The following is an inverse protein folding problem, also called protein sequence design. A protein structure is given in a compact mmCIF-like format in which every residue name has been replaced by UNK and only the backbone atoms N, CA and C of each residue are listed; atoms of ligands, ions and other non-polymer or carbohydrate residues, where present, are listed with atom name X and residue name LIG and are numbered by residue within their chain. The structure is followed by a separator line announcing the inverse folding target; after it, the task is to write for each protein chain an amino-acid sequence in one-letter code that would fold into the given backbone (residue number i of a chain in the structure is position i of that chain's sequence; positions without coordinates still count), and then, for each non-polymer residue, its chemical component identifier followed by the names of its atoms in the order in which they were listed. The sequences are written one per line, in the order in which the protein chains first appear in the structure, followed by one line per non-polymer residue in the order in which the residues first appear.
data_IF_997151528926
#
_entry.id   IF_997151528926
#
_cell.length_a   1.000
_cell.length_b   1.000
_cell.length_c   1.000
_cell.angle_alpha   90.00
_cell.angle_beta   90.00
_cell.angle_gamma   90.00
#
_symmetry.space_group_name_H-M   'P 1'
#
loop_
_entity.id
_entity.type
_entity.pdbx_description
1 polymer ?
#
# COMPACT_ATOMS: atom_id res chain seq x y z
N UNK A 1 11.27 -9.41 29.41
CA UNK A 1 10.33 -9.73 29.02
C UNK A 1 8.81 -8.62 29.26
N UNK A 2 9.39 -7.61 28.39
CA UNK A 2 8.07 -6.32 28.68
C UNK A 2 7.30 -6.81 27.90
N UNK A 3 5.99 -7.62 28.09
CA UNK A 3 4.83 -7.54 27.59
C UNK A 3 3.87 -6.37 27.68
N UNK A 4 3.97 -5.70 26.52
CA UNK A 4 3.34 -4.94 26.24
C UNK A 4 1.80 -4.74 25.12
N UNK A 5 0.83 -4.72 25.88
CA UNK A 5 -0.19 -5.16 25.41
C UNK A 5 -0.67 -4.70 23.96
N UNK A 6 -0.92 -5.40 23.14
CA UNK A 6 -1.35 -4.89 21.82
C UNK A 6 -2.85 -4.64 21.94
N UNK A 7 -2.85 -3.15 22.30
CA UNK A 7 -4.49 -2.61 22.34
C UNK A 7 -3.92 -2.30 20.61
N UNK A 8 -5.18 -2.58 19.77
CA UNK A 8 -5.45 -2.01 18.35
C UNK A 8 -5.27 -1.07 18.38
N UNK A 9 -4.28 0.05 17.90
CA UNK A 9 -4.16 1.34 17.52
C UNK A 9 -5.34 2.03 16.38
N UNK A 10 -5.94 2.83 17.14
CA UNK A 10 -7.32 3.75 15.94
C UNK A 10 -6.42 4.08 14.51
N UNK A 11 -7.05 3.68 13.72
CA UNK A 11 -6.50 4.76 12.82
C UNK A 11 -6.26 6.19 12.56
N UNK A 12 -7.06 7.00 13.40
CA UNK A 12 -6.49 8.07 13.63
C UNK A 12 -5.03 8.06 14.22
N UNK A 13 -4.49 7.19 15.49
CA UNK A 13 -3.43 6.94 15.75
C UNK A 13 -2.70 6.62 15.05
N UNK A 14 -2.71 6.03 13.75
CA UNK A 14 -1.92 5.54 12.73
C UNK A 14 -1.37 6.32 11.63
N UNK A 15 -2.31 7.55 11.49
CA UNK A 15 -1.98 8.18 10.55
C UNK A 15 -1.23 9.52 11.30
N UNK A 16 -1.39 9.76 12.96
CA UNK A 16 -0.64 10.66 13.21
C UNK A 16 0.88 10.09 13.45
N UNK A 17 1.21 8.49 13.34
CA UNK A 17 2.64 7.99 13.90
C UNK A 17 2.87 8.36 12.27
N UNK A 18 2.09 7.94 11.17
CA UNK A 18 2.60 8.42 9.70
C UNK A 18 2.73 9.79 9.61
N UNK A 19 2.44 10.83 9.75
CA UNK A 19 3.10 12.15 10.14
C UNK A 19 4.16 12.37 10.95
N UNK A 20 4.70 11.96 11.90
CA UNK A 20 5.18 11.54 12.81
C UNK A 20 7.35 11.04 12.10
N UNK A 21 6.63 10.12 11.15
CA UNK A 21 7.54 9.26 10.99
C UNK A 21 7.65 8.12 11.77
N UNK A 22 7.04 7.96 12.50
CA UNK A 22 7.21 6.96 13.59
C UNK A 22 7.02 5.15 13.32
N UNK A 23 6.21 5.48 11.92
CA UNK A 23 5.79 3.99 11.38
C UNK A 23 6.76 3.18 10.64
N UNK A 24 7.18 1.73 10.79
CA UNK A 24 7.94 0.88 9.99
C UNK A 24 7.25 1.04 8.94
N UNK A 25 7.56 0.24 7.82
CA UNK A 25 7.29 -0.19 6.52
C UNK A 25 6.02 -0.97 6.71
N UNK A 26 5.83 -2.21 7.51
CA UNK A 26 5.13 -2.89 7.44
C UNK A 26 3.89 -2.66 7.51
N UNK A 27 3.82 -1.24 9.02
CA UNK A 27 2.54 -0.54 9.53
C UNK A 27 2.25 0.52 8.94
N UNK A 28 3.37 1.15 7.87
CA UNK A 28 3.49 2.27 6.64
C UNK A 28 1.93 1.21 5.89
N UNK A 29 2.32 0.28 5.30
CA UNK A 29 1.80 -0.47 4.02
C UNK A 29 0.48 -1.04 4.95
N UNK A 30 0.00 -1.65 5.66
CA UNK A 30 -1.36 -1.54 6.72
C UNK A 30 -2.12 -0.53 6.55
N UNK A 31 -1.08 0.48 7.07
CA UNK A 31 -1.86 1.59 6.95
C UNK A 31 -2.53 2.11 5.33
N UNK A 32 -2.32 2.54 4.64
CA UNK A 32 -2.23 2.52 3.18
C UNK A 32 -3.29 1.77 2.62
N UNK A 33 -2.92 0.15 2.98
CA UNK A 33 -3.85 -0.81 2.35
C UNK A 33 -5.10 -0.23 3.00
N UNK A 34 -5.35 -0.36 4.07
CA UNK A 34 -6.72 -0.47 4.74
C UNK A 34 -7.57 1.51 3.74
N UNK A 35 -6.55 2.49 4.04
CA UNK A 35 -6.83 3.72 3.00
C UNK A 35 -7.40 3.78 1.53
N UNK A 36 -6.76 2.98 0.96
CA UNK A 36 -7.12 2.48 -0.43
C UNK A 36 -7.88 1.54 -0.09
N UNK A 37 -8.56 0.91 0.23
CA UNK A 37 -9.55 0.04 0.34
C UNK A 37 -10.90 0.39 0.12
N UNK A 38 -10.49 1.48 1.55
CA UNK A 38 -12.01 1.89 1.63
C UNK A 38 -12.14 3.40 0.66
N UNK A 39 -11.05 3.59 0.05
CA UNK A 39 -10.69 5.04 -1.10
C UNK A 39 -11.14 6.27 0.25
N UNK A 40 -11.06 6.32 0.82
CA UNK A 40 -10.34 7.78 2.10
C UNK A 40 -9.04 8.32 1.74
N UNK A 41 -8.01 7.45 1.24
CA UNK A 41 -7.03 7.91 0.70
C UNK A 41 -6.65 9.25 -0.50
N UNK A 42 -7.45 8.95 -1.44
CA UNK A 42 -8.17 9.90 -2.36
C UNK A 42 -8.51 11.42 -2.87
N UNK A 43 -8.83 11.46 -0.76
CA UNK A 43 -9.65 12.70 -0.76
C UNK A 43 -8.90 13.33 0.70
N UNK A 44 -7.45 12.50 1.17
CA UNK A 44 -6.84 12.88 2.03
C UNK A 44 -5.78 14.53 1.18
N UNK A 45 -4.96 14.78 2.07
CA UNK A 45 -3.81 15.55 1.83
C UNK A 45 -3.06 14.64 0.65
N UNK A 46 -2.91 15.77 -0.32
CA UNK A 46 -1.78 15.02 -1.90
C UNK A 46 -0.61 14.57 -1.20
N UNK A 47 -0.39 14.25 -0.03
CA UNK A 47 0.98 13.47 0.38
C UNK A 47 0.75 11.82 0.55
N UNK A 48 -0.42 11.33 0.82
CA UNK A 48 -1.15 10.18 1.06
C UNK A 48 -1.42 9.53 -0.32
N UNK A 49 -2.08 10.99 -1.12
CA UNK A 49 -1.98 9.96 -2.73
C UNK A 49 -0.92 9.80 -3.11
N UNK A 50 0.14 10.95 -3.06
CA UNK A 50 0.98 10.19 -3.49
C UNK A 50 2.02 9.27 -2.68
N UNK A 51 1.59 8.60 -1.66
CA UNK A 51 2.13 7.29 -1.28
C UNK A 51 1.67 6.53 -1.39
N UNK A 52 0.52 6.12 -1.47
CA UNK A 52 -0.26 5.72 -1.89
C UNK A 52 0.10 4.84 -3.62
N UNK A 53 -0.05 5.57 -3.96
CA UNK A 53 0.44 5.56 -5.58
C UNK A 53 2.32 4.84 -5.32
N UNK A 54 2.83 5.25 -4.95
CA UNK A 54 4.51 4.17 -4.96
C UNK A 54 3.86 3.60 -4.29
N UNK A 55 3.19 2.94 -3.23
CA UNK A 55 3.18 1.57 -3.01
C UNK A 55 2.55 0.72 -3.61
N UNK A 56 1.43 0.91 -4.82
CA UNK A 56 0.65 0.34 -5.41
C UNK A 56 2.27 0.08 -6.41
N UNK A 57 2.96 1.30 -7.40
CA UNK A 57 3.89 1.22 -8.22
C UNK A 57 4.55 -0.14 -7.82
N UNK A 58 4.91 -0.22 -6.62
CA UNK A 58 5.98 -1.08 -5.55
C UNK A 58 5.40 -2.21 -5.24
N UNK A 59 4.32 -2.82 -6.19
CA UNK A 59 3.84 -3.56 -5.16
C UNK A 59 3.39 -4.35 -4.08
N UNK A 60 3.79 -3.38 -3.40
CA UNK A 60 3.22 -3.25 -1.67
C UNK A 60 2.17 -2.93 -1.02
N UNK A 61 1.10 -2.61 -2.16
CA UNK A 61 -0.29 -2.36 -1.61
C UNK A 61 -1.14 -2.66 -3.19
N UNK A 62 -2.47 -3.54 -3.01
CA UNK A 62 -3.19 -3.31 -4.05
C UNK A 62 -3.97 -2.13 -4.13
N UNK A 63 -4.72 -2.07 -5.70
CA UNK A 63 -6.02 -1.14 -5.57
C UNK A 63 -7.24 -1.63 -4.79
N UNK A 64 -7.68 -1.08 -4.61
CA UNK A 64 -9.19 -1.16 -4.02
C UNK A 64 -10.15 -2.26 -5.18
N UNK A 65 -10.92 -3.25 -4.45
CA UNK A 65 -11.54 -3.91 -5.11
C UNK A 65 -12.77 -3.81 -6.02
N UNK A 66 -13.43 -2.16 -6.09
CA UNK A 66 -14.05 -1.47 -6.37
C UNK A 66 -13.60 -0.37 -7.34
N UNK A 67 -13.87 0.12 -8.61
CA UNK A 67 -13.52 1.65 -8.63
C UNK A 67 -14.22 2.40 -7.74
N UNK A 68 -13.11 3.91 -7.93
CA UNK A 68 -13.78 4.67 -6.37
C UNK A 68 -13.49 5.93 -6.85
N UNK A 69 -14.00 7.27 -6.43
CA UNK A 69 -13.70 8.69 -6.93
C UNK A 69 -12.50 9.20 -6.35
N UNK A 70 -11.76 9.80 -6.71
CA UNK A 70 -11.10 11.09 -5.79
C UNK A 70 -12.00 12.21 -6.02
N UNK A 71 -11.13 12.87 -4.71
CA UNK A 71 -11.90 14.42 -4.58
C UNK A 71 -12.09 15.38 -5.71
N UNK A 72 -10.78 15.22 -6.79
CA UNK A 72 -11.82 15.83 -7.96
C UNK A 72 -12.64 15.65 -9.00
N UNK A 73 -13.45 14.36 -8.61
CA UNK A 73 -14.06 13.70 -9.38
C UNK A 73 -13.58 12.49 -10.25
N UNK A 74 -12.28 12.35 -10.20
CA UNK A 74 -11.54 11.38 -11.29
C UNK A 74 -11.75 9.97 -10.50
N UNK A 75 -12.07 8.98 -12.04
CA UNK A 75 -12.18 7.72 -11.32
C UNK A 75 -10.64 7.29 -11.07
N UNK A 76 -10.62 6.12 -9.99
CA UNK A 76 -9.82 5.38 -9.42
C UNK A 76 -9.84 4.19 -10.07
N UNK A 77 -9.41 3.43 -10.74
CA UNK A 77 -10.12 2.05 -11.05
C UNK A 77 -10.00 1.33 -9.70
N UNK A 78 -10.65 0.07 -9.90
CA UNK A 78 -10.26 -1.04 -9.10
C UNK A 78 -9.55 -1.98 -9.55
N UNK A 79 -8.69 -2.64 -8.95
CA UNK A 79 -7.64 -3.92 -9.06
C UNK A 79 -8.51 -5.18 -9.94
N UNK A 80 -9.55 -5.01 -10.09
CA UNK A 80 -10.29 -6.08 -11.24
C UNK A 80 -10.74 -5.26 -12.31
N UNK A 81 -10.53 -3.73 -12.55
CA UNK A 81 -10.78 -3.03 -13.65
C UNK A 81 -9.20 -2.74 -14.74
N UNK A 82 -8.40 -3.60 -14.17
CA UNK A 82 -7.16 -3.14 -14.78
C UNK A 82 -6.66 -4.32 -15.66
N UNK A 83 -5.53 -4.06 -16.66
CA UNK A 83 -4.98 -6.01 -17.01
C UNK A 83 -4.31 -6.64 -16.20
N UNK A 84 -4.56 -7.64 -15.71
CA UNK A 84 -3.29 -8.74 -14.68
C UNK A 84 -1.68 -8.51 -15.16
N UNK A 85 -1.45 -7.86 -14.08
CA UNK A 85 0.31 -7.77 -13.93
C UNK A 85 0.68 -6.20 -14.32
N UNK A 86 -0.37 -5.12 -14.20
CA UNK A 86 -0.20 -3.89 -14.30
C UNK A 86 0.00 -3.63 -12.51
N UNK A 87 0.55 -2.56 -12.33
CA UNK A 87 0.32 -2.17 -10.73
C UNK A 87 -1.05 -2.16 -10.00
N UNK A 88 -0.86 -2.69 -8.72
CA UNK A 88 -2.02 -2.52 -8.17
C UNK A 88 -3.12 -4.19 -8.01
N UNK A 89 -2.68 -4.76 -9.23
CA UNK A 89 -3.43 -5.92 -9.36
C UNK A 89 -2.45 -6.63 -8.14
N UNK A 90 -3.19 -8.22 -7.98
CA UNK A 90 -2.39 -9.24 -7.28
C UNK A 90 -1.15 -10.05 -8.38
N UNK A 91 -1.58 -10.11 -9.72
CA UNK A 91 -0.64 -10.76 -10.19
C UNK A 91 0.42 -10.20 -10.17
N UNK A 92 1.01 -8.64 -10.43
CA UNK A 92 1.72 -7.44 -10.18
C UNK A 92 2.67 -7.85 -8.98
N UNK A 93 2.11 -7.80 -7.93
CA UNK A 93 2.48 -8.19 -6.36
C UNK A 93 3.15 -9.53 -6.25
N UNK A 94 2.93 -10.66 -6.93
CA UNK A 94 3.24 -11.89 -7.58
C UNK A 94 4.67 -11.63 -8.23
N UNK A 95 4.71 -11.52 -9.03
CA UNK A 95 5.29 -11.09 -10.40
C UNK A 95 6.60 -10.59 -9.71
N UNK A 96 6.63 -9.31 -8.90
CA UNK A 96 7.49 -8.88 -7.64
C UNK A 96 8.13 -9.60 -6.91
N UNK A 97 7.43 -10.10 -6.26
CA UNK A 97 8.10 -11.09 -5.29
C UNK A 97 8.82 -12.39 -5.76
N UNK A 98 8.39 -12.92 -7.16
CA UNK A 98 9.49 -13.63 -7.61
C UNK A 98 10.61 -13.16 -8.12
N UNK A 99 10.32 -11.95 -9.01
CA UNK A 99 11.46 -11.40 -9.15
C UNK A 99 12.99 -10.83 -8.04
N UNK A 100 12.67 -11.31 -6.49
CA UNK A 100 13.16 -10.90 -5.55
C UNK A 100 13.95 -11.99 -5.07
N UNK A 101 13.40 -12.99 -5.46
CA UNK A 101 14.12 -14.55 -5.30
C UNK A 101 14.75 -14.91 -6.26
N UNK A 102 14.83 -14.86 -7.40
CA UNK A 102 15.39 -15.07 -8.66
C UNK A 102 16.53 -14.57 -8.99
N UNK A 103 17.76 -14.53 -7.51
CA UNK A 103 18.38 -13.53 -7.96
C UNK A 103 19.78 -14.94 -7.35
N UNK A 104 20.50 -15.33 -9.27
CA UNK A 104 21.40 -16.49 -9.13
C UNK A 104 22.34 -16.02 -8.04
N UNK A 105 22.71 -17.03 -6.91
CA UNK A 105 23.68 -17.09 -5.67
C UNK A 105 25.24 -17.00 -6.78
N UNK A 106 25.45 -15.50 -7.10
CA UNK A 106 26.85 -15.18 -7.51
C UNK A 106 27.82 -16.15 -6.51
N UNK A 107 28.48 -17.11 -6.89
CA UNK A 107 29.10 -18.03 -5.91
C UNK A 107 30.88 -17.27 -6.21
N UNK A 108 31.12 -15.84 -6.88
CA UNK A 108 32.04 -15.56 -7.37
C UNK A 108 31.99 -14.06 -6.85
N UNK A 109 31.97 -13.87 -5.65
CA UNK A 109 32.41 -12.01 -5.15
C UNK A 109 32.80 -12.06 -4.16
#
# INVERSE_FOLDING_TARGET
MSSLSSASKSLMDQMIAFELGDLDEAETVSLFQQLIDDGTVWRLQGSYGRMAQQLIETGRCLLAPVSQRDYFGNVVPGRHDIEPGQPGTGQFVQEQQLSSDDLPFDPLS
#
